data_IF_155190083993
#
_entry.id   IF_155190083993
#
_cell.length_a   1.000
_cell.length_b   1.000
_cell.length_c   1.000
_cell.angle_alpha   90.00
_cell.angle_beta   90.00
_cell.angle_gamma   90.00
#
_symmetry.space_group_name_H-M   'P 1'
#
loop_
_entity.id
_entity.type
_entity.pdbx_description
1 polymer ?
#
# COMPACT_ATOMS: atom_id res chain seq x y z
N UNK A 1 -9.15 3.84 8.72
CA UNK A 1 -9.59 4.90 8.86
C UNK A 1 -11.21 5.24 8.30
N UNK A 2 -12.01 5.16 8.97
CA UNK A 2 -13.08 5.45 8.18
C UNK A 2 -14.02 4.76 7.06
N UNK A 3 -13.82 3.60 7.75
CA UNK A 3 -14.01 2.28 5.97
C UNK A 3 -15.47 2.42 5.87
N UNK A 4 -15.91 2.32 4.96
CA UNK A 4 -17.08 2.04 4.25
C UNK A 4 -17.82 0.80 4.77
N UNK A 5 -18.83 0.51 5.59
CA UNK A 5 -18.54 -0.64 6.52
C UNK A 5 -19.27 -2.12 5.56
N UNK A 6 -19.89 -1.84 4.76
CA UNK A 6 -19.81 -3.00 3.70
C UNK A 6 -19.29 -2.97 2.61
N UNK A 7 -18.03 -2.58 2.47
CA UNK A 7 -16.64 -2.81 1.89
C UNK A 7 -15.75 -3.34 2.43
N UNK A 8 -15.27 -3.34 3.73
CA UNK A 8 -14.96 -3.75 5.48
C UNK A 8 -15.33 -5.05 5.81
N UNK A 9 -16.86 -5.28 5.31
CA UNK A 9 -17.34 -6.60 5.58
C UNK A 9 -17.60 -7.32 4.39
N UNK A 10 -17.40 -6.91 2.98
CA UNK A 10 -16.72 -7.57 1.86
C UNK A 10 -15.38 -8.43 2.23
N UNK A 11 -14.22 -7.40 2.68
CA UNK A 11 -12.97 -7.85 2.38
C UNK A 11 -12.88 -9.16 3.49
N UNK A 12 -13.15 -8.51 4.50
CA UNK A 12 -13.52 -9.86 5.64
C UNK A 12 -13.72 -11.50 5.51
N UNK A 13 -14.74 -10.78 4.88
CA UNK A 13 -15.40 -12.91 4.25
C UNK A 13 -14.73 -12.99 3.49
N UNK A 14 -14.14 -12.13 2.73
CA UNK A 14 -13.20 -13.04 1.79
C UNK A 14 -12.25 -13.63 1.85
N UNK A 15 -11.67 -13.34 2.90
CA UNK A 15 -10.35 -13.42 3.78
C UNK A 15 -9.97 -14.17 4.87
N UNK A 16 -11.06 -14.29 5.69
CA UNK A 16 -11.67 -14.98 7.03
C UNK A 16 -11.38 -16.33 6.79
N UNK A 17 -11.92 -16.85 6.13
CA UNK A 17 -12.11 -18.28 5.49
C UNK A 17 -10.31 -19.20 5.43
N UNK A 18 -8.90 -18.12 4.72
CA UNK A 18 -8.53 -18.28 4.12
C UNK A 18 -6.93 -18.21 5.44
N UNK A 19 -7.40 -17.66 6.20
CA UNK A 19 -6.33 -17.17 7.52
C UNK A 19 -6.76 -18.20 8.36
N UNK A 20 -5.68 -18.01 9.90
CA UNK A 20 -5.57 -18.63 11.15
C UNK A 20 -6.09 -17.38 11.48
N UNK A 21 -6.04 -16.19 11.20
CA UNK A 21 -6.08 -14.91 12.38
C UNK A 21 -6.35 -13.90 11.32
N UNK A 22 -7.12 -13.18 11.93
CA UNK A 22 -7.40 -11.86 11.11
C UNK A 22 -6.88 -10.66 12.09
N UNK A 23 -6.02 -9.54 11.74
CA UNK A 23 -5.57 -8.69 12.67
C UNK A 23 -6.17 -7.17 11.62
N UNK A 24 -7.33 -6.53 12.36
CA UNK A 24 -7.94 -5.62 12.05
C UNK A 24 -7.50 -4.19 12.96
N UNK A 25 -6.73 -3.40 12.38
CA UNK A 25 -6.23 -2.24 13.52
C UNK A 25 -7.23 -1.27 13.07
N UNK A 26 -7.70 -0.60 13.59
CA UNK A 26 -8.50 1.06 13.45
C UNK A 26 -7.39 1.93 13.68
N UNK A 27 -6.88 3.07 12.60
CA UNK A 27 -6.69 4.20 12.70
C UNK A 27 -7.04 5.00 12.83
N UNK A 28 -8.09 5.07 14.53
CA UNK A 28 -8.86 6.02 14.91
C UNK A 28 -9.38 6.98 13.99
N UNK A 29 -10.69 5.68 13.37
CA UNK A 29 -12.00 5.84 13.19
C UNK A 29 -12.59 6.54 13.70
N UNK A 30 -13.85 7.60 13.18
CA UNK A 30 -15.07 7.95 13.66
C UNK A 30 -15.94 7.23 13.85
N UNK A 31 -16.40 6.54 12.93
CA UNK A 31 -17.81 5.37 12.72
C UNK A 31 -16.80 4.02 13.44
N UNK A 32 -16.28 4.19 14.38
CA UNK A 32 -15.54 3.19 15.47
C UNK A 32 -16.37 1.89 16.23
N UNK A 33 -17.94 2.57 16.17
CA UNK A 33 -19.36 1.81 16.80
C UNK A 33 -19.41 0.49 15.53
N UNK A 34 -19.75 1.43 14.68
CA UNK A 34 -20.33 0.62 13.64
C UNK A 34 -19.07 -0.51 12.99
N UNK A 35 -17.99 -0.38 12.77
CA UNK A 35 -16.94 -1.23 12.67
C UNK A 35 -16.66 -2.35 13.69
N UNK A 36 -17.03 -1.96 14.67
CA UNK A 36 -17.26 -3.20 16.14
C UNK A 36 -18.48 -4.05 16.07
N UNK A 37 -19.66 -3.60 15.62
CA UNK A 37 -21.23 -4.07 15.31
C UNK A 37 -20.68 -4.89 14.10
N UNK A 38 -20.01 -4.10 13.18
CA UNK A 38 -19.68 -4.94 11.54
C UNK A 38 -19.07 -6.46 12.31
N UNK A 39 -18.11 -6.50 12.88
CA UNK A 39 -17.28 -7.18 13.54
C UNK A 39 -17.85 -8.84 14.08
N UNK A 40 -18.38 -7.94 15.03
CA UNK A 40 -19.55 -8.87 15.98
C UNK A 40 -20.28 -9.58 14.99
N UNK A 41 -20.52 -9.47 13.61
CA UNK A 41 -21.48 -10.10 12.88
C UNK A 41 -21.01 -11.54 12.11
N UNK A 42 -19.58 -11.42 12.30
CA UNK A 42 -19.04 -12.84 11.68
C UNK A 42 -18.78 -13.78 12.88
N UNK A 43 -18.95 -13.25 14.26
CA UNK A 43 -19.16 -14.87 15.37
C UNK A 43 -18.26 -15.50 15.19
N UNK A 44 -16.65 -14.57 15.59
CA UNK A 44 -15.69 -15.86 15.12
C UNK A 44 -14.63 -15.16 16.48
N UNK A 45 -13.87 -15.98 17.10
CA UNK A 45 -12.60 -15.57 17.72
C UNK A 45 -11.53 -15.42 16.75
N UNK A 46 -11.55 -15.49 15.50
CA UNK A 46 -10.08 -15.49 14.71
C UNK A 46 -10.11 -13.91 14.53
N UNK A 47 -11.15 -12.82 14.90
CA UNK A 47 -10.87 -11.38 14.43
C UNK A 47 -9.92 -10.99 15.58
N UNK A 48 -8.82 -10.65 15.48
CA UNK A 48 -8.20 -9.42 16.77
C UNK A 48 -8.29 -8.25 16.17
N UNK A 49 -8.89 -7.36 17.20
CA UNK A 49 -9.25 -5.58 16.78
C UNK A 49 -8.62 -4.73 17.50
N UNK A 50 -7.64 -4.36 17.27
CA UNK A 50 -6.32 -2.94 17.62
C UNK A 50 -6.97 -1.94 17.32
N UNK A 51 -7.28 -0.73 18.19
CA UNK A 51 -7.77 0.91 18.16
C UNK A 51 -6.61 1.36 18.54
N UNK A 52 -5.89 2.08 17.69
CA UNK A 52 -4.69 3.29 17.56
C UNK A 52 -5.21 4.51 18.20
N UNK A 53 -6.87 4.79 18.42
CA UNK A 53 -7.31 5.56 19.30
C UNK A 53 -7.57 7.38 18.13
N UNK A 54 -6.23 7.01 17.29
CA UNK A 54 -6.09 8.58 16.59
C UNK A 54 -5.37 8.18 15.14
N UNK A 55 -5.14 9.02 14.50
CA UNK A 55 -4.92 8.52 13.19
C UNK A 55 -3.62 8.81 13.29
N UNK A 56 -2.41 7.78 12.46
CA UNK A 56 -0.80 8.07 13.02
C UNK A 56 -0.52 7.88 11.69
N UNK A 57 -1.46 6.95 10.47
CA UNK A 57 -0.81 7.07 9.45
C UNK A 57 -1.13 5.21 9.02
N UNK A 58 -0.77 4.75 7.55
CA UNK A 58 -0.44 3.47 7.38
C UNK A 58 0.77 3.03 7.86
N UNK A 59 1.86 3.39 7.57
CA UNK A 59 2.75 3.08 7.62
C UNK A 59 2.99 2.59 9.70
N UNK A 60 2.30 3.47 10.39
CA UNK A 60 2.05 2.82 11.74
C UNK A 60 0.88 1.72 12.27
N UNK A 61 0.37 1.83 11.19
CA UNK A 61 -1.34 0.96 11.33
C UNK A 61 -0.75 -0.31 10.52
N UNK A 62 0.74 -0.57 9.51
CA UNK A 62 0.97 -1.72 9.23
C UNK A 62 2.31 -2.71 10.31
N UNK A 63 2.87 -1.34 10.53
CA UNK A 63 3.98 -1.72 11.98
C UNK A 63 2.97 -2.39 13.17
N UNK A 64 1.71 -2.13 13.54
CA UNK A 64 1.27 -2.62 14.69
C UNK A 64 0.71 -3.84 14.07
N UNK A 65 0.62 -4.38 12.58
CA UNK A 65 0.23 -5.38 12.14
C UNK A 65 1.03 -6.64 12.34
N UNK A 66 2.06 -6.06 11.59
CA UNK A 66 3.97 -7.04 11.68
C UNK A 66 4.57 -7.15 12.94
N UNK A 67 4.20 -6.52 13.86
CA UNK A 67 4.34 -6.73 15.56
C UNK A 67 3.73 -8.03 15.95
N UNK A 68 2.27 -7.39 15.87
CA UNK A 68 1.31 -8.33 16.55
C UNK A 68 1.51 -9.78 15.83
N UNK A 69 1.78 -9.90 14.64
CA UNK A 69 2.69 -11.17 13.84
C UNK A 69 3.79 -11.86 14.46
N UNK A 70 4.82 -10.66 14.76
CA UNK A 70 5.96 -11.28 15.20
C UNK A 70 5.74 -11.72 16.31
N UNK A 71 4.90 -11.39 17.44
CA UNK A 71 4.69 -11.90 18.95
C UNK A 71 4.15 -13.28 18.78
N UNK A 72 3.34 -13.81 17.98
CA UNK A 72 3.03 -15.01 17.83
C UNK A 72 3.74 -16.17 16.76
N UNK A 73 4.73 -15.90 16.32
CA UNK A 73 5.94 -16.44 16.12
C UNK A 73 5.69 -16.77 14.64
N UNK A 74 4.95 -16.34 13.65
CA UNK A 74 4.35 -16.15 12.37
C UNK A 74 5.64 -15.56 11.42
N UNK A 75 5.70 -16.15 10.58
CA UNK A 75 6.72 -15.56 9.48
C UNK A 75 6.16 -14.46 8.52
N UNK A 76 5.34 -14.96 8.50
CA UNK A 76 4.49 -14.49 6.91
C UNK A 76 3.05 -13.56 7.46
N UNK A 77 3.01 -12.57 7.25
CA UNK A 77 1.44 -11.60 7.08
C UNK A 77 0.83 -11.31 5.79
N UNK A 78 0.00 -11.60 5.68
CA UNK A 78 -0.89 -10.82 4.35
C UNK A 78 -1.44 -9.37 4.65
N UNK A 79 -0.91 -8.45 3.99
CA UNK A 79 -1.35 -6.92 4.30
C UNK A 79 -2.83 -6.83 3.22
N UNK A 80 -3.75 -6.18 3.38
CA UNK A 80 -4.72 -5.39 3.05
C UNK A 80 -5.08 -4.23 3.32
N UNK A 81 -5.80 -3.71 2.49
CA UNK A 81 -6.57 -2.42 2.46
C UNK A 81 -8.08 -2.47 2.80
N UNK A 82 -8.40 -1.33 3.37
CA UNK A 82 -10.12 -1.99 3.82
C UNK A 82 -10.58 -2.45 2.62
N UNK A 83 -10.34 -2.04 1.81
CA UNK A 83 -11.36 -2.16 0.01
C UNK A 83 -10.67 -3.13 -0.64
N UNK A 84 -9.76 -3.73 -0.19
CA UNK A 84 -9.20 -4.65 -0.85
C UNK A 84 -9.80 -6.39 -0.89
N UNK A 85 -10.40 -6.72 -1.89
CA UNK A 85 -11.36 -7.99 -2.24
C UNK A 85 -10.52 -9.02 -2.32
N UNK A 86 -10.22 -10.03 -1.81
CA UNK A 86 -9.17 -11.22 -2.19
C UNK A 86 -10.24 -12.46 -3.04
N UNK A 87 -9.23 -12.61 -4.04
CA UNK A 87 -9.67 -14.00 -4.37
C UNK A 87 -9.62 -15.32 -3.44
N UNK A 88 -10.59 -16.09 -3.27
CA UNK A 88 -10.68 -17.40 -2.54
C UNK A 88 -9.84 -18.12 -2.00
N UNK A 89 -8.63 -18.08 -3.25
CA UNK A 89 -7.59 -18.90 -2.78
C UNK A 89 -6.49 -18.40 -2.93
N UNK A 90 -6.10 -16.93 -2.91
CA UNK A 90 -5.01 -16.38 -2.52
C UNK A 90 -3.84 -17.07 -1.92
N UNK A 91 -4.40 -17.31 -0.29
CA UNK A 91 -3.15 -17.35 0.38
C UNK A 91 -2.69 -19.13 -0.24
N UNK A 92 -3.66 -20.31 -1.16
CA UNK A 92 -3.17 -21.75 -1.50
C UNK A 92 -2.24 -21.12 -2.38
N UNK A 93 -2.16 -19.85 -3.66
CA UNK A 93 -1.23 -19.73 -4.58
C UNK A 93 0.20 -18.98 -4.29
N UNK A 94 -0.35 -18.39 -3.10
CA UNK A 94 0.93 -18.07 -2.19
C UNK A 94 1.67 -19.30 -1.76
N UNK A 95 1.45 -20.04 -1.19
CA UNK A 95 2.01 -21.15 -0.63
C UNK A 95 3.05 -22.17 -0.89
N UNK A 96 2.90 -22.32 -1.96
CA UNK A 96 4.03 -22.51 -2.45
C UNK A 96 5.36 -22.19 -2.66
N UNK A 97 5.53 -21.13 -2.56
CA UNK A 97 6.88 -20.30 -2.41
C UNK A 97 7.35 -19.61 -1.36
N UNK A 98 6.76 -20.31 -0.07
CA UNK A 98 7.25 -19.37 1.04
C UNK A 98 8.16 -20.23 1.60
N UNK A 99 8.64 -21.08 1.11
CA UNK A 99 10.16 -21.99 1.64
C UNK A 99 11.04 -21.03 0.98
N UNK A 100 11.09 -20.01 -0.06
CA UNK A 100 11.88 -19.34 -0.84
C UNK A 100 12.67 -18.66 0.32
N UNK A 101 14.06 -18.44 0.05
CA UNK A 101 15.11 -17.53 0.80
C UNK A 101 14.79 -16.36 0.53
N UNK A 102 15.46 -15.63 1.74
CA UNK A 102 15.64 -14.01 1.28
C UNK A 102 14.61 -13.56 0.32
N UNK A 103 13.32 -13.48 1.16
CA UNK A 103 12.58 -13.27 0.24
C UNK A 103 11.84 -11.94 1.13
N UNK A 104 11.52 -10.82 0.57
CA UNK A 104 10.76 -9.55 1.62
C UNK A 104 9.57 -9.83 1.35
N UNK A 105 9.03 -10.20 0.28
CA UNK A 105 7.37 -9.84 0.01
C UNK A 105 7.38 -10.60 -1.03
N UNK A 106 6.19 -11.46 -0.94
CA UNK A 106 5.21 -11.65 -2.89
C UNK A 106 4.14 -10.85 -2.95
N UNK A 107 3.96 -10.43 -4.08
CA UNK A 107 2.97 -9.32 -5.02
C UNK A 107 1.52 -10.74 -5.90
N UNK A 108 0.73 -10.36 -6.00
CA UNK A 108 0.33 -11.17 -6.82
C UNK A 108 -0.13 -9.63 -8.21
N UNK A 109 -1.03 -9.67 -8.98
CA UNK A 109 -1.51 -9.10 -10.39
C UNK A 109 -3.05 -8.72 -9.37
N UNK A 110 -3.62 -7.60 -9.69
CA UNK A 110 -4.65 -7.10 -9.40
C UNK A 110 -5.27 -6.71 -10.46
N UNK A 111 -7.04 -6.53 -10.04
CA UNK A 111 -8.32 -5.86 -11.02
C UNK A 111 -8.13 -4.41 -9.85
N UNK A 112 -8.18 -3.23 -11.20
CA UNK A 112 -8.39 -2.03 -10.55
C UNK A 112 -9.74 -2.21 -10.72
N UNK A 113 -10.98 -1.46 -10.05
CA UNK A 113 -12.41 -1.75 -9.96
C UNK A 113 -12.72 -0.47 -10.92
N UNK A 114 -12.25 0.55 -11.04
CA UNK A 114 -11.99 1.89 -11.31
C UNK A 114 -11.73 1.74 -13.19
N UNK A 115 -11.28 0.54 -13.70
CA UNK A 115 -10.73 -0.13 -14.72
C UNK A 115 -11.12 -1.42 -15.18
N UNK A 116 -12.15 -2.09 -15.02
CA UNK A 116 -12.33 -3.34 -15.28
C UNK A 116 -12.86 -3.78 -16.89
N UNK A 117 -12.87 -2.88 -17.48
CA UNK A 117 -13.08 -3.27 -18.72
C UNK A 117 -11.60 -3.18 -19.81
N UNK A 118 -10.77 -2.51 -19.33
CA UNK A 118 -9.74 -1.81 -20.69
C UNK A 118 -8.36 -2.89 -20.01
N UNK A 119 -8.45 -3.29 -18.47
CA UNK A 119 -7.14 -3.99 -18.11
C UNK A 119 -7.21 -5.27 -18.80
N UNK A 120 -8.28 -5.99 -18.75
CA UNK A 120 -7.87 -7.72 -19.46
C UNK A 120 -7.31 -8.12 -20.70
N UNK A 121 -6.74 -7.08 -21.55
CA UNK A 121 -6.66 -6.93 -22.95
C UNK A 121 -4.73 -7.76 -22.28
N UNK A 122 -4.47 -7.34 -21.53
CA UNK A 122 -2.44 -7.66 -21.42
C UNK A 122 -2.63 -8.13 -20.38
N UNK A 123 -1.49 -9.19 -20.97
CA UNK A 123 -0.93 -10.29 -20.23
C UNK A 123 -1.51 -11.69 -19.63
N UNK A 124 -1.51 -12.85 -20.49
CA UNK A 124 -1.76 -14.06 -20.28
C UNK A 124 -0.31 -14.62 -19.59
N UNK A 125 -0.44 -13.71 -18.01
CA UNK A 125 0.09 -14.45 -16.90
C UNK A 125 -0.24 -15.88 -16.81
N UNK A 126 0.58 -17.05 -17.32
CA UNK A 126 0.19 -18.20 -16.92
C UNK A 126 0.52 -18.36 -15.60
N UNK A 127 -0.37 -18.75 -14.41
CA UNK A 127 -0.39 -19.14 -12.95
C UNK A 127 1.16 -19.65 -13.28
N UNK A 128 1.78 -19.21 -11.78
CA UNK A 128 3.09 -20.27 -11.50
C UNK A 128 4.08 -19.07 -12.14
N UNK A 129 4.39 -18.60 -13.21
CA UNK A 129 5.75 -17.35 -13.47
C UNK A 129 5.55 -16.46 -12.32
N UNK A 130 7.14 -16.79 -11.81
CA UNK A 130 7.48 -15.87 -10.53
C UNK A 130 8.24 -15.11 -11.16
N UNK A 131 8.19 -13.62 -10.63
CA UNK A 131 9.27 -12.30 -11.86
C UNK A 131 9.41 -11.20 -10.16
N UNK A 132 10.80 -10.99 -10.41
CA UNK A 132 11.23 -10.35 -9.71
C UNK A 132 10.85 -8.94 -9.86
N UNK A 133 10.45 -8.06 -9.00
CA UNK A 133 10.08 -7.18 -9.42
C UNK A 133 10.65 -6.02 -8.34
N UNK A 134 11.15 -4.69 -8.86
CA UNK A 134 11.18 -3.54 -8.14
C UNK A 134 10.62 -2.88 -7.01
N UNK A 135 9.19 -3.03 -6.83
CA UNK A 135 8.80 -2.80 -5.65
C UNK A 135 6.74 -3.65 -6.15
N UNK A 136 6.30 -3.68 -5.04
CA UNK A 136 5.01 -3.80 -4.64
C UNK A 136 4.01 -2.84 -3.90
N UNK A 137 2.46 -2.82 -4.22
CA UNK A 137 1.94 -2.10 -3.07
C UNK A 137 1.52 -2.81 -1.88
N UNK A 138 1.31 -2.06 -0.74
CA UNK A 138 0.84 -3.10 1.15
C UNK A 138 -0.30 -3.85 0.71
N UNK A 139 -1.23 -3.81 -0.40
CA UNK A 139 -2.06 -4.18 -0.64
C UNK A 139 -2.48 -5.85 -1.07
N UNK A 140 -3.19 -6.73 -0.52
CA UNK A 140 -2.49 -8.60 -0.97
C UNK A 140 -0.68 -9.01 -1.08
N UNK A 141 -0.29 -7.87 -0.59
CA UNK A 141 1.11 -7.86 -0.32
C UNK A 141 1.52 -9.34 1.01
N UNK A 142 2.05 -10.27 0.41
CA UNK A 142 2.62 -11.48 1.67
C UNK A 142 4.24 -11.07 2.21
N UNK A 143 4.01 -10.14 3.36
CA UNK A 143 5.25 -9.41 3.93
C UNK A 143 5.71 -10.67 4.66
N UNK A 144 7.29 -10.97 4.46
CA UNK A 144 8.26 -11.43 5.29
C UNK A 144 8.13 -10.74 6.76
N UNK A 145 7.76 -11.41 8.09
CA UNK A 145 7.87 -10.63 9.08
C UNK A 145 9.68 -10.01 9.56
N UNK A 146 10.65 -11.10 9.31
CA UNK A 146 11.77 -11.02 9.61
C UNK A 146 12.67 -10.16 8.50
N UNK A 147 12.01 -10.09 7.43
CA UNK A 147 12.58 -9.23 6.70
C UNK A 147 12.37 -7.82 6.75
N UNK A 148 11.20 -7.42 7.32
CA UNK A 148 10.36 -6.31 7.93
C UNK A 148 10.84 -5.79 8.92
N UNK A 149 11.22 -6.49 9.80
CA UNK A 149 12.46 -6.21 11.12
C UNK A 149 13.67 -5.55 10.34
N UNK A 150 14.44 -6.80 10.11
CA UNK A 150 15.78 -6.56 9.64
C UNK A 150 15.66 -5.43 8.68
N UNK A 151 15.08 -4.82 7.83
CA UNK A 151 14.78 -3.58 7.06
C UNK A 151 14.25 -2.12 8.26
N UNK A 152 13.79 -2.14 9.23
CA UNK A 152 14.11 -1.09 10.27
C UNK A 152 12.97 -0.90 10.68
N UNK A 153 11.67 -1.91 9.88
CA UNK A 153 10.36 -1.56 10.08
C UNK A 153 9.69 -0.45 9.11
N UNK A 154 8.29 -0.37 8.95
CA UNK A 154 7.93 0.83 7.88
C UNK A 154 8.26 2.35 8.88
N UNK A 155 8.64 3.33 7.90
CA UNK A 155 9.02 4.11 8.34
C UNK A 155 7.77 5.42 8.09
N UNK A 156 7.41 5.39 9.89
CA UNK A 156 6.01 6.64 10.42
C UNK A 156 6.08 7.80 9.76
N UNK A 157 7.34 8.26 9.77
CA UNK A 157 7.62 9.66 9.15
C UNK A 157 6.89 9.85 7.77
N UNK A 158 6.60 8.72 7.00
CA UNK A 158 5.98 8.94 5.62
C UNK A 158 4.60 9.62 6.14
N UNK A 159 3.83 8.57 6.81
CA UNK A 159 2.44 8.00 7.08
C UNK A 159 1.24 8.02 6.19
N UNK A 160 1.33 8.64 4.85
CA UNK A 160 0.88 7.91 3.81
C UNK A 160 1.24 8.27 2.75
N UNK A 161 1.25 7.36 1.80
CA UNK A 161 2.01 7.26 0.27
C UNK A 161 3.66 7.11 -0.16
N UNK A 162 4.27 6.23 -0.98
CA UNK A 162 5.61 5.58 -0.83
C UNK A 162 6.17 5.22 0.43
N UNK A 163 4.56 4.75 1.37
CA UNK A 163 5.28 3.79 2.44
C UNK A 163 5.87 2.52 1.86
N UNK A 164 4.75 1.53 1.18
CA UNK A 164 5.36 0.52 0.29
C UNK A 164 6.46 0.53 -0.58
N UNK A 165 6.69 1.47 -1.36
CA UNK A 165 8.33 1.82 -2.34
C UNK A 165 9.20 1.94 -1.15
N UNK A 166 9.32 2.68 -0.32
CA UNK A 166 10.28 2.62 0.94
C UNK A 166 10.43 1.45 1.18
N UNK A 167 9.44 1.18 1.80
CA UNK A 167 9.87 -0.95 2.49
C UNK A 167 10.27 -1.69 1.79
N UNK A 168 10.10 -1.71 0.29
CA UNK A 168 10.28 -2.55 -1.04
C UNK A 168 12.01 -1.88 -1.22
N UNK A 169 12.13 -0.93 -0.82
CA UNK A 169 13.69 -0.32 -1.58
C UNK A 169 14.79 -0.43 -0.44
N UNK A 170 14.12 -0.73 0.82
CA UNK A 170 14.91 -1.13 2.31
C UNK A 170 15.38 -2.60 2.41
N UNK A 171 14.13 -3.06 1.85
CA UNK A 171 14.17 -4.67 1.93
C UNK A 171 15.54 -5.05 0.97
N UNK A 172 15.24 -4.28 -0.17
CA UNK A 172 15.96 -4.69 -1.40
C UNK A 172 17.63 -3.91 -0.86
N UNK A 173 17.89 -3.22 -0.25
CA UNK A 173 19.32 -2.51 0.06
C UNK A 173 19.74 -3.73 1.19
N UNK A 174 19.08 -4.24 1.91
CA UNK A 174 19.55 -5.56 2.98
C UNK A 174 19.42 -6.76 2.42
N UNK A 175 19.60 -6.77 0.61
CA UNK A 175 19.24 -8.11 0.12
C UNK A 175 18.43 -9.16 -0.13
N UNK A 176 17.27 -8.76 0.38
CA UNK A 176 15.82 -9.36 -0.47
C UNK A 176 15.55 -8.93 -1.07
N UNK A 177 14.41 -10.01 -1.95
CA UNK A 177 14.11 -10.07 -3.46
C UNK A 177 12.67 -9.90 -2.97
N UNK A 178 12.13 -8.75 -3.79
CA UNK A 178 10.31 -8.89 -4.12
C UNK A 178 10.03 -9.50 -5.23
N UNK A 179 8.78 -10.49 -5.25
CA UNK A 179 8.80 -11.18 -5.84
C UNK A 179 7.09 -11.04 -6.64
N UNK A 180 6.58 -10.81 -7.87
CA UNK A 180 5.26 -11.09 -8.36
C UNK A 180 5.01 -12.27 -8.62
N UNK A 181 3.90 -13.00 -8.69
CA UNK A 181 3.29 -14.01 -8.96
C UNK A 181 2.46 -13.83 -10.31
N UNK A 182 2.24 -15.32 -11.21
CA UNK A 182 1.15 -14.41 -12.40
C UNK A 182 0.10 -14.37 -11.84
N UNK A 183 -0.62 -14.28 -11.04
CA UNK A 183 -2.10 -14.68 -11.20
C UNK A 183 -2.80 -13.40 -10.83
N UNK A 184 -3.67 -13.48 -10.78
CA UNK A 184 -5.13 -12.17 -10.39
C UNK A 184 -5.55 -12.65 -9.14
N UNK A 185 -4.96 -12.04 -8.21
CA UNK A 185 -5.42 -12.55 -6.22
C UNK A 185 -6.38 -11.76 -5.30
N UNK A 186 -6.75 -10.47 -6.55
CA UNK A 186 -7.56 -9.03 -5.63
C UNK A 186 -7.80 -8.40 -6.45
N UNK A 187 -9.39 -7.84 -6.29
CA UNK A 187 -9.48 -6.17 -6.75
C UNK A 187 -9.41 -5.34 -5.80
N UNK A 188 -9.11 -4.35 -6.08
CA UNK A 188 -8.90 -2.89 -5.54
C UNK A 188 -8.89 -1.83 -5.95
N UNK A 189 -9.20 -0.71 -5.52
CA UNK A 189 -9.86 0.27 -5.90
C UNK A 189 -8.75 1.28 -5.64
N UNK A 190 -8.21 1.89 -6.34
CA UNK A 190 -6.91 3.18 -6.33
C UNK A 190 -7.98 4.61 -6.67
N UNK A 191 -8.30 5.28 -5.55
CA UNK A 191 -8.79 5.88 -5.43
C UNK A 191 -9.92 6.69 -6.49
N UNK A 192 -10.34 8.59 -6.48
CA UNK A 192 -11.29 8.03 -7.53
C UNK A 192 -10.71 7.97 -9.32
N UNK A 193 -10.38 6.90 -9.41
CA UNK A 193 -10.16 6.57 -11.00
C UNK A 193 -10.58 7.36 -11.92
N UNK A 194 -10.14 8.35 -13.32
CA UNK A 194 -10.47 8.66 -14.48
C UNK A 194 -9.70 8.70 -15.55
N UNK A 195 -10.17 8.72 -16.38
CA UNK A 195 -9.43 8.61 -17.63
C UNK A 195 -10.34 9.73 -18.26
N UNK A 196 -8.85 10.60 -18.56
CA UNK A 196 -9.19 11.67 -19.76
C UNK A 196 -8.71 11.47 -20.79
N UNK A 197 -9.44 11.72 -21.88
CA UNK A 197 -9.17 11.31 -23.52
C UNK A 197 -8.43 12.83 -23.97
N UNK A 198 -7.52 12.81 -24.16
CA UNK A 198 -7.03 14.14 -25.03
C UNK A 198 -6.33 14.02 -26.26
N UNK A 199 -7.39 13.72 -27.20
CA UNK A 199 -6.92 13.46 -28.94
C UNK A 199 -6.37 11.64 -28.77
N UNK A 200 -5.71 11.17 -29.25
CA UNK A 200 -5.25 9.95 -29.03
C UNK A 200 -4.54 9.86 -27.48
N UNK A 201 -4.30 10.68 -26.48
CA UNK A 201 -3.41 10.48 -25.65
C UNK A 201 -4.98 10.00 -24.16
N UNK A 202 -4.47 8.98 -23.88
CA UNK A 202 -5.08 8.51 -22.47
C UNK A 202 -4.20 9.01 -21.45
N UNK A 203 -5.04 9.69 -20.15
CA UNK A 203 -4.39 10.49 -19.26
C UNK A 203 -4.80 10.13 -18.06
N UNK A 204 -4.47 9.25 -17.43
CA UNK A 204 -4.94 8.69 -15.37
C UNK A 204 -4.89 9.51 -14.72
N UNK A 205 -6.18 10.07 -14.16
CA UNK A 205 -6.24 10.68 -12.78
C UNK A 205 -6.87 9.83 -11.71
N UNK A 206 -6.05 10.34 -10.88
CA UNK A 206 -6.71 9.50 -9.15
C UNK A 206 -7.57 10.53 -8.76
N UNK A 207 -7.11 11.73 -8.97
CA UNK A 207 -8.13 13.06 -8.30
C UNK A 207 -8.23 12.99 -6.51
N UNK A 208 -6.82 12.53 -6.11
CA UNK A 208 -6.32 12.38 -5.07
C UNK A 208 -6.66 14.01 -4.38
N UNK A 209 -7.12 14.07 -3.27
CA UNK A 209 -7.19 15.12 -1.69
C UNK A 209 -5.99 16.10 -1.84
N UNK A 210 -5.87 17.36 -1.48
CA UNK A 210 -4.68 18.20 -1.06
C UNK A 210 -4.02 17.38 0.01
N UNK A 211 -4.47 16.71 0.97
CA UNK A 211 -4.12 16.04 1.92
C UNK A 211 -2.88 14.93 1.72
N UNK A 212 -3.47 14.03 0.92
CA UNK A 212 -2.65 13.23 -0.28
C UNK A 212 -1.71 13.72 -1.37
N UNK A 213 -1.80 14.61 -1.62
CA UNK A 213 -0.71 15.74 -2.74
C UNK A 213 0.54 16.17 -2.14
N UNK A 214 -0.08 16.55 -0.69
CA UNK A 214 1.10 16.82 -0.11
C UNK A 214 2.14 15.79 0.76
N UNK A 215 1.26 14.60 0.84
CA UNK A 215 1.98 13.65 1.13
C UNK A 215 2.88 13.11 0.08
N UNK A 216 2.24 12.43 -1.25
CA UNK A 216 2.59 12.17 -2.38
C UNK A 216 4.30 13.04 -2.67
N UNK A 217 4.48 14.44 -2.91
CA UNK A 217 5.41 15.19 -3.36
C UNK A 217 6.22 15.38 -1.98
N UNK A 218 5.89 15.16 -0.57
CA UNK A 218 6.65 15.36 0.36
C UNK A 218 7.78 14.14 0.30
N UNK A 219 7.04 13.29 0.40
CA UNK A 219 7.52 11.96 0.54
C UNK A 219 8.85 11.20 -0.66
N UNK A 220 7.92 11.48 -1.81
CA UNK A 220 8.44 11.85 -3.03
C UNK A 220 10.14 12.07 -2.63
N UNK A 221 10.26 13.24 -2.12
CA UNK A 221 11.66 13.75 -2.04
C UNK A 221 12.47 13.25 -0.60
N UNK A 222 12.02 12.70 0.22
CA UNK A 222 12.24 12.13 1.23
C UNK A 222 12.98 10.88 0.82
N UNK A 223 12.30 9.83 0.19
CA UNK A 223 12.09 8.88 -0.53
C UNK A 223 13.54 8.69 -1.47
N UNK A 224 13.92 9.90 -2.06
CA UNK A 224 14.67 9.83 -3.25
C UNK A 224 16.26 10.37 -2.26
N UNK A 225 15.85 11.09 -1.08
CA UNK A 225 17.07 10.98 -0.23
C UNK A 225 17.73 9.57 0.12
N UNK A 226 17.07 8.85 0.82
CA UNK A 226 17.11 8.05 1.42
C UNK A 226 17.64 6.93 0.91
N UNK A 227 17.27 6.58 -0.25
CA UNK A 227 17.66 5.61 -1.44
C UNK A 227 18.58 5.87 -2.22
N UNK A 228 19.75 5.62 -2.51
CA UNK A 228 20.75 6.20 -3.95
C UNK A 228 20.31 5.43 -5.21
N UNK A 229 19.61 4.65 -5.37
CA UNK A 229 18.81 4.04 -7.04
C UNK A 229 17.82 4.62 -7.19
N UNK A 230 17.34 6.08 -6.38
CA UNK A 230 16.37 6.72 -6.95
C UNK A 230 16.85 7.86 -7.15
N UNK A 231 17.11 8.65 -8.01
CA UNK A 231 17.42 9.96 -8.96
C UNK A 231 16.48 10.91 -8.59
N UNK A 232 17.39 11.74 -7.45
CA UNK A 232 16.15 13.01 -7.64
C UNK A 232 15.75 13.81 -8.57
N UNK A 233 16.22 14.14 -9.60
CA UNK A 233 15.93 14.63 -10.90
C UNK A 233 14.17 14.18 -10.96
N UNK A 234 14.69 12.87 -11.43
CA UNK A 234 13.38 11.75 -11.60
C UNK A 234 12.28 12.60 -10.79
N UNK A 235 12.43 12.27 -9.33
CA UNK A 235 11.55 12.75 -8.51
C UNK A 235 11.21 13.95 -8.51
N UNK A 236 11.76 14.92 -8.59
CA UNK A 236 11.59 16.29 -8.90
C UNK A 236 10.72 16.30 -10.15
N UNK A 237 10.95 15.74 -11.27
CA UNK A 237 10.16 15.75 -12.29
C UNK A 237 8.63 15.07 -12.82
N UNK A 238 8.79 13.94 -11.76
CA UNK A 238 7.42 13.42 -11.53
C UNK A 238 6.39 14.07 -10.58
N UNK A 239 6.86 14.62 -9.66
CA UNK A 239 6.45 15.90 -8.37
C UNK A 239 5.80 17.16 -9.45
N UNK A 240 6.44 17.44 -10.29
CA UNK A 240 6.12 18.81 -10.87
C UNK A 240 5.10 18.40 -11.99
N UNK A 241 5.53 16.95 -12.86
CA UNK A 241 4.41 16.72 -13.82
C UNK A 241 2.94 16.24 -13.54
N UNK A 242 2.95 15.57 -11.57
CA UNK A 242 1.60 15.93 -11.15
C UNK A 242 1.25 17.19 -11.23
N UNK A 243 1.92 17.98 -10.90
CA UNK A 243 1.21 19.52 -10.40
C UNK A 243 0.52 19.51 -12.01
N UNK A 244 1.47 19.92 -12.68
CA UNK A 244 0.65 20.30 -14.02
C UNK A 244 -0.63 19.31 -14.58
N UNK A 245 -0.56 17.91 -14.36
CA UNK A 245 -1.79 17.39 -14.21
C UNK A 245 -2.82 18.00 -13.61
N UNK A 246 -2.62 17.65 -11.96
CA UNK A 246 -3.53 18.88 -11.56
C UNK A 246 -4.29 20.01 -12.06
N UNK A 247 -2.91 21.04 -12.38
CA UNK A 247 -3.67 22.34 -12.95
C UNK A 247 -4.59 22.15 -14.13
N UNK A 248 -4.35 21.29 -14.93
CA UNK A 248 -5.00 21.14 -16.10
C UNK A 248 -6.39 20.04 -16.01
N UNK A 249 -6.23 19.27 -15.32
CA UNK A 249 -7.34 18.03 -15.42
C UNK A 249 -8.34 17.31 -14.34
N UNK A 250 -7.81 18.60 -12.98
CA UNK A 250 -8.44 17.75 -11.44
C UNK A 250 -9.34 18.99 -10.96
N UNK A 251 -9.70 18.82 -10.13
CA UNK A 251 -11.21 19.90 -9.78
C UNK A 251 -9.78 20.89 -8.28
N UNK A 252 -10.44 21.35 -7.70
CA UNK A 252 -10.07 21.71 -6.33
C UNK A 252 -8.06 22.36 -6.77
N UNK A 253 -8.06 22.73 -8.25
CA UNK A 253 -6.80 23.16 -8.12
C UNK A 253 -5.53 23.99 -7.33
N UNK A 254 -6.64 24.85 -6.76
CA UNK A 254 -5.77 26.25 -5.80
C UNK A 254 -5.40 25.13 -4.89
N UNK A 255 -6.15 24.39 -3.87
CA UNK A 255 -5.64 23.49 -2.82
C UNK A 255 -4.65 22.33 -3.09
N UNK A 256 -4.65 21.62 -3.74
CA UNK A 256 -3.56 20.77 -3.98
C UNK A 256 -2.46 21.83 -4.63
N UNK A 257 -2.66 22.68 -5.56
CA UNK A 257 -1.37 22.95 -6.12
C UNK A 257 -0.54 23.62 -4.94
N UNK A 258 -1.32 24.23 -4.06
CA UNK A 258 -0.63 24.60 -2.39
C UNK A 258 0.17 23.66 -1.28
N UNK A 259 -0.65 22.37 -1.61
CA UNK A 259 -0.43 21.35 -0.54
C UNK A 259 0.86 20.42 -1.39
N UNK A 260 0.79 20.08 -2.73
CA UNK A 260 2.13 19.95 -3.75
C UNK A 260 3.60 20.73 -3.49
N UNK A 261 3.24 21.89 -3.76
CA UNK A 261 3.89 22.75 -3.38
C UNK A 261 4.86 22.77 -2.31
N UNK A 262 4.08 23.27 -0.72
CA UNK A 262 4.71 23.09 0.55
C UNK A 262 4.94 21.43 0.63
N UNK A 263 4.47 20.13 -0.08
CA UNK A 263 5.09 18.94 0.58
C UNK A 263 6.54 19.12 -0.34
N UNK A 264 6.49 19.68 -1.38
CA UNK A 264 7.92 19.54 -1.94
C UNK A 264 9.09 20.62 -1.66
N UNK A 265 8.39 21.67 -1.22
CA UNK A 265 9.32 22.19 0.08
C UNK A 265 9.86 21.40 1.50
N UNK A 266 8.67 21.03 2.53
CA UNK A 266 8.65 20.48 3.66
C UNK A 266 9.63 18.96 2.99
N UNK A 267 9.74 18.42 1.96
CA UNK A 267 10.64 17.37 1.86
C UNK A 267 11.79 17.70 1.52
N UNK A 268 12.39 19.02 1.34
CA UNK A 268 13.60 19.59 0.76
C UNK A 268 14.54 19.77 2.37
N UNK A 269 13.44 20.23 2.95
CA UNK A 269 13.47 20.98 4.26
C UNK A 269 13.90 19.70 5.55
N UNK A 270 13.04 18.83 5.48
CA UNK A 270 13.62 17.47 6.36
C UNK A 270 14.28 16.70 6.16
N UNK A 271 15.86 17.37 7.15
CA UNK A 271 16.86 16.56 7.12
C UNK A 271 16.50 14.87 7.12
N UNK A 272 17.53 14.30 6.19
CA UNK A 272 17.39 12.69 6.59
C UNK A 272 19.07 12.36 7.04
N UNK A 273 18.92 12.41 7.94
CA UNK A 273 20.15 11.57 8.72
C UNK A 273 20.52 10.38 8.44
N UNK A 274 21.54 9.64 7.64
CA UNK A 274 21.68 8.46 7.23
C UNK A 274 22.25 7.71 8.14
N UNK A 275 22.13 8.04 9.70
CA UNK A 275 22.62 7.23 10.61
C UNK A 275 21.73 6.94 11.58
N UNK A 276 20.16 6.70 11.01
CA UNK A 276 19.08 6.28 11.91
C UNK A 276 18.52 4.98 11.36
N UNK A 277 19.35 4.34 10.10
CA UNK A 277 19.40 3.36 9.74
C UNK A 277 19.88 1.78 9.53
N UNK A 278 21.24 2.02 10.74
CA UNK A 278 22.14 1.18 10.92
C UNK A 278 21.47 0.89 11.68
#
# INVERSE_FOLDING_TARGET
FNPEISRLKENITHILGQVDRLILVDNGSNNKEEIQSGIQNFNTDKILYIDLHKNKGIAAALNVIAESTESCGVKWVLTLDQDTVCKDDIIDKYRPYLSMKNVGQFTCLYQDRNFIEDEYKNEGSEFGNLKEVPWCITSAALLNVEAWKKAGKFDESLFIDQVDYDMCLTMREKGYYIYQIGFVGFVHEIGQGHIIKVGSWKIKTWNHSPFRRYYGTRNAIIVAKKHNEINMMRAILGAVKHIVIIFVFENDKWNKLSAGVKGLRDGFCIAWNRERGM
#
